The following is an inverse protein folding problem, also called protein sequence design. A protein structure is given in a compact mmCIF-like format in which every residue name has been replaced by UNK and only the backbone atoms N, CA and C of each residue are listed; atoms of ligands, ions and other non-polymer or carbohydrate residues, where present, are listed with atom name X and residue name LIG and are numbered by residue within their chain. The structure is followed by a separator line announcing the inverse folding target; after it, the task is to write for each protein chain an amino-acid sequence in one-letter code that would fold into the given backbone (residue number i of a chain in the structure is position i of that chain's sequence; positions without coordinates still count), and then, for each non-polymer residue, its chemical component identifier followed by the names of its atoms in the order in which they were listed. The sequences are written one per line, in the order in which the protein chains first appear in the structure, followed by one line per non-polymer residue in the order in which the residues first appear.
data_IF_449665856952
#
_entry.id   IF_449665856952
#
_cell.length_a   1.000
_cell.length_b   1.000
_cell.length_c   1.000
_cell.angle_alpha   90.00
_cell.angle_beta   90.00
_cell.angle_gamma   90.00
#
_symmetry.space_group_name_H-M   'P 1'
#
loop_
_entity.id
_entity.type
_entity.pdbx_description
1 polymer ?
#
# COMPACT_ATOMS: atom_id res chain seq x y z
N UNK A 1 24.06 -5.01 6.18
CA UNK A 1 23.68 -3.62 7.07
C UNK A 1 24.41 -3.20 7.99
N UNK A 2 24.84 -4.16 8.85
CA UNK A 2 25.95 -3.35 9.78
C UNK A 2 27.11 -2.43 9.80
N UNK A 3 27.84 -2.68 8.66
CA UNK A 3 28.14 -1.69 8.13
C UNK A 3 27.86 -0.48 7.48
N UNK A 4 26.77 -0.28 7.17
CA UNK A 4 25.78 0.84 7.17
C UNK A 4 25.62 1.57 9.04
N UNK A 5 25.59 1.07 9.87
CA UNK A 5 25.48 1.52 11.21
C UNK A 5 26.80 2.47 12.06
N UNK A 6 27.72 1.95 11.13
CA UNK A 6 29.28 1.56 11.60
C UNK A 6 29.86 3.90 12.20
N UNK A 7 28.44 4.10 11.26
CA UNK A 7 28.86 5.77 11.02
C UNK A 7 28.21 6.71 12.26
N UNK A 8 26.89 5.35 12.86
CA UNK A 8 25.45 6.01 13.51
C UNK A 8 24.85 6.40 13.02
N UNK A 9 24.91 6.23 11.62
CA UNK A 9 23.33 6.18 10.69
C UNK A 9 22.58 5.46 10.90
N UNK A 10 21.14 5.83 10.81
CA UNK A 10 20.14 5.10 11.03
C UNK A 10 19.93 4.60 9.31
N UNK A 11 19.58 3.15 9.77
CA UNK A 11 18.94 2.39 8.53
C UNK A 11 17.42 2.40 8.15
N UNK A 12 17.25 2.86 6.79
CA UNK A 12 15.46 2.62 6.63
C UNK A 12 15.62 1.63 6.19
N UNK A 13 14.25 0.75 6.02
CA UNK A 13 13.72 -0.04 5.23
C UNK A 13 12.29 0.33 4.01
N UNK A 14 12.50 0.14 2.91
CA UNK A 14 11.67 0.26 1.75
C UNK A 14 11.41 -1.30 1.11
N UNK A 15 9.83 -1.93 1.69
CA UNK A 15 9.96 -2.86 0.97
C UNK A 15 9.03 -2.80 -0.29
N UNK A 16 9.62 -3.37 -1.41
CA UNK A 16 8.74 -3.94 -2.75
C UNK A 16 8.86 -4.96 -3.50
N UNK A 17 7.73 -5.16 -4.26
CA UNK A 17 7.81 -6.36 -4.98
C UNK A 17 8.54 -6.16 -6.28
N UNK A 18 9.19 -4.93 -6.46
CA UNK A 18 9.77 -4.49 -7.59
C UNK A 18 8.53 -3.40 -9.15
N UNK A 19 9.07 -3.84 -10.15
CA UNK A 19 8.43 -2.56 -11.42
C UNK A 19 8.22 -1.61 -11.03
N UNK A 20 9.34 -1.14 -10.38
CA UNK A 20 9.54 0.53 -9.54
C UNK A 20 8.97 1.65 -10.37
N UNK A 21 8.54 2.63 -9.82
CA UNK A 21 7.94 3.70 -10.29
C UNK A 21 8.45 4.94 -9.89
N UNK A 22 8.07 6.06 -9.88
CA UNK A 22 7.88 7.47 -9.37
C UNK A 22 7.44 7.21 -7.65
N UNK A 23 6.61 6.46 -7.55
CA UNK A 23 5.96 6.28 -5.95
C UNK A 23 6.75 5.53 -5.14
N UNK A 24 7.18 4.80 -5.25
CA UNK A 24 8.31 3.86 -5.18
C UNK A 24 9.90 4.93 -4.64
N UNK A 25 10.28 5.37 -5.58
CA UNK A 25 11.35 6.69 -5.16
C UNK A 25 11.01 7.43 -4.22
N UNK A 26 9.73 7.93 -4.22
CA UNK A 26 9.28 9.18 -3.23
C UNK A 26 9.26 8.42 -1.71
N UNK A 27 9.07 6.90 -1.58
CA UNK A 27 9.84 6.22 -0.57
C UNK A 27 11.49 6.21 -0.10
N UNK A 28 11.59 6.14 -1.67
CA UNK A 28 13.19 6.18 -0.70
C UNK A 28 13.93 7.25 -0.44
N UNK A 29 13.42 8.67 -0.97
CA UNK A 29 13.63 9.93 -1.04
C UNK A 29 13.03 10.60 0.31
N UNK A 30 12.04 9.80 0.76
CA UNK A 30 11.40 10.30 2.16
C UNK A 30 11.97 9.55 3.28
N UNK A 31 12.54 8.56 3.20
CA UNK A 31 13.66 8.01 3.84
C UNK A 31 15.13 8.64 4.30
N UNK A 32 15.66 9.12 2.88
CA UNK A 32 16.74 9.56 2.81
C UNK A 32 16.66 10.87 3.37
N UNK A 33 15.63 11.49 3.27
CA UNK A 33 15.16 13.00 3.68
C UNK A 33 15.46 13.20 5.49
N UNK A 34 14.76 11.64 5.49
CA UNK A 34 14.86 11.60 7.27
C UNK A 34 16.47 10.97 7.66
N UNK A 35 17.39 11.15 6.80
CA UNK A 35 18.64 11.10 6.82
C UNK A 35 19.48 9.53 7.38
N UNK A 36 18.15 8.50 6.52
CA UNK A 36 18.60 7.45 6.90
C UNK A 36 19.58 6.53 5.88
N UNK A 37 20.12 5.45 5.87
CA UNK A 37 20.56 5.11 4.99
C UNK A 37 19.78 3.60 4.45
N UNK A 38 19.38 4.16 3.29
CA UNK A 38 17.94 3.09 2.69
C UNK A 38 18.56 1.76 2.50
N UNK A 39 17.82 0.98 2.70
CA UNK A 39 18.04 -0.44 2.27
C UNK A 39 16.69 -0.93 1.70
N UNK A 40 16.60 -1.37 0.28
CA UNK A 40 15.52 -1.73 -0.68
C UNK A 40 15.12 -3.03 -0.55
N UNK A 41 14.29 -3.11 -0.27
CA UNK A 41 14.07 -5.13 -1.15
C UNK A 41 12.84 -5.08 -2.38
N UNK A 42 13.20 -6.02 -3.26
CA UNK A 42 12.53 -6.23 -3.91
C UNK A 42 12.40 -8.00 -4.20
N UNK A 43 10.97 -8.51 -3.76
CA UNK A 43 10.68 -9.64 -3.46
C UNK A 43 9.17 -9.61 -4.00
N UNK A 44 8.89 -10.84 -5.33
CA UNK A 44 7.78 -11.09 -5.50
C UNK A 44 7.13 -11.80 -4.40
N UNK A 45 5.99 -11.89 -3.14
CA UNK A 45 5.46 -12.69 -2.64
C UNK A 45 5.18 -13.74 -3.12
N UNK A 46 5.11 -14.99 -3.27
CA UNK A 46 3.86 -15.57 -3.54
C UNK A 46 2.68 -15.51 -2.49
N UNK A 47 2.80 -15.70 -1.50
CA UNK A 47 1.81 -15.73 -0.14
C UNK A 47 0.80 -15.21 -0.34
N UNK A 48 1.18 -14.02 -0.52
CA UNK A 48 0.18 -12.35 -0.86
C UNK A 48 -0.93 -12.82 -1.91
N UNK A 49 -0.43 -13.54 -3.07
CA UNK A 49 -1.27 -13.66 -4.38
C UNK A 49 -2.38 -14.84 -3.90
N UNK A 50 -3.50 -14.85 -4.23
CA UNK A 50 -4.60 -15.53 -4.23
C UNK A 50 -3.98 -16.56 -5.69
N UNK A 51 -5.51 -17.23 -5.67
CA UNK A 51 -5.23 -18.32 -6.91
C UNK A 51 -5.43 -17.77 -8.32
N UNK A 52 -6.18 -16.70 -8.43
CA UNK A 52 -6.71 -16.00 -9.59
C UNK A 52 -6.39 -14.81 -10.10
N UNK A 53 -4.74 -14.33 -9.06
CA UNK A 53 -4.59 -12.72 -8.74
C UNK A 53 -2.86 -13.19 -9.82
N UNK A 54 -2.57 -12.12 -10.25
CA UNK A 54 -1.66 -11.56 -11.57
C UNK A 54 -0.06 -12.27 -10.80
N UNK A 55 0.25 -13.00 -9.94
CA UNK A 55 1.17 -13.41 -9.52
C UNK A 55 2.66 -14.07 -10.57
N UNK A 56 1.77 -14.77 -11.59
CA UNK A 56 2.94 -15.35 -13.28
C UNK A 56 3.16 -13.83 -14.05
N UNK A 57 2.17 -13.04 -14.13
CA UNK A 57 2.02 -12.00 -14.82
C UNK A 57 2.82 -10.29 -13.99
N UNK A 58 2.86 -10.72 -12.98
CA UNK A 58 3.19 -9.83 -11.97
C UNK A 58 4.53 -9.02 -12.96
N UNK A 59 5.06 -7.78 -13.21
CA UNK A 59 6.43 -7.50 -13.92
C UNK A 59 7.49 -7.45 -13.12
N UNK A 60 8.53 -8.18 -13.87
CA UNK A 60 9.92 -8.29 -13.29
C UNK A 60 10.80 -8.13 -14.04
N UNK A 61 11.94 -6.42 -13.65
CA UNK A 61 12.03 -5.64 -14.17
C UNK A 61 13.81 -5.31 -13.71
N UNK A 62 14.23 -6.14 -13.07
CA UNK A 62 15.25 -6.43 -12.49
C UNK A 62 16.37 -5.43 -12.51
N UNK A 63 17.05 -5.34 -13.93
CA UNK A 63 17.94 -4.50 -14.54
C UNK A 63 17.59 -2.65 -14.47
N UNK A 64 16.10 -2.56 -14.57
CA UNK A 64 15.70 -1.08 -15.00
C UNK A 64 15.29 -1.06 -13.01
N UNK A 65 14.75 -1.67 -12.28
CA UNK A 65 15.12 -1.09 -10.96
C UNK A 65 16.03 -1.17 -10.39
N UNK A 66 16.98 -2.02 -10.70
CA UNK A 66 18.46 -1.74 -9.84
C UNK A 66 19.29 -0.13 -10.62
N UNK A 67 18.73 0.51 -11.53
CA UNK A 67 18.96 1.63 -12.04
C UNK A 67 18.58 2.85 -11.60
N UNK A 68 17.22 2.28 -11.27
CA UNK A 68 16.31 3.30 -10.66
C UNK A 68 16.69 3.62 -9.02
N UNK A 69 16.92 2.86 -8.46
CA UNK A 69 17.84 2.50 -7.43
C UNK A 69 19.25 3.14 -7.01
N UNK A 70 19.73 3.25 -8.11
CA UNK A 70 20.85 3.41 -7.48
C UNK A 70 20.98 5.12 -8.26
N UNK A 71 20.38 5.41 -8.83
CA UNK A 71 20.25 6.69 -9.19
C UNK A 71 19.69 7.60 -8.18
N UNK A 72 18.80 7.13 -7.37
CA UNK A 72 18.00 7.34 -6.20
C UNK A 72 18.70 7.39 -4.75
N UNK A 73 20.21 7.09 -4.94
CA UNK A 73 20.45 6.79 -3.84
C UNK A 73 20.41 5.65 -3.00
N UNK A 74 19.69 4.36 -3.28
CA UNK A 74 19.19 3.26 -2.26
C UNK A 74 21.17 2.50 -1.81
N UNK A 75 21.37 2.60 -0.38
CA UNK A 75 22.57 1.65 -0.26
C UNK A 75 22.80 0.43 -0.17
N UNK A 76 21.54 -0.27 -0.46
CA UNK A 76 21.58 -1.81 -0.07
C UNK A 76 20.44 -1.93 -1.06
N UNK A 77 20.67 -3.29 -2.25
CA UNK A 77 19.61 -3.74 -2.17
C UNK A 77 19.41 -5.18 -1.98
N UNK A 78 18.27 -5.80 -1.67
CA UNK A 78 17.91 -6.86 -1.17
C UNK A 78 17.07 -7.42 -1.98
N UNK A 79 17.49 -8.48 -2.86
CA UNK A 79 16.73 -9.45 -3.58
C UNK A 79 16.43 -10.77 -3.54
N UNK A 80 15.80 -11.14 -2.32
CA UNK A 80 15.85 -12.75 -2.44
C UNK A 80 14.68 -13.27 -3.18
N UNK A 81 15.14 -14.91 -3.16
CA UNK A 81 14.72 -15.85 -3.88
C UNK A 81 13.26 -15.96 -3.11
N UNK A 82 12.41 -17.03 -3.58
CA UNK A 82 11.32 -17.52 -2.60
C UNK A 82 11.95 -18.86 -2.12
N UNK A 83 12.96 -19.52 -1.39
CA UNK A 83 13.51 -20.12 -1.51
C UNK A 83 14.38 -19.39 -0.26
N UNK A 84 14.78 -18.53 -0.69
CA UNK A 84 15.69 -17.88 0.44
C UNK A 84 14.18 -17.69 1.69
N UNK A 85 13.54 -16.76 1.27
CA UNK A 85 12.42 -16.47 1.94
C UNK A 85 11.42 -17.56 3.12
N UNK A 86 11.34 -18.72 1.84
CA UNK A 86 10.65 -19.58 2.67
C UNK A 86 10.91 -21.38 2.39
N UNK A 87 11.93 -21.36 2.90
CA UNK A 87 12.92 -22.39 2.67
C UNK A 87 11.88 -23.73 3.29
N UNK A 88 12.78 -24.68 2.49
CA UNK A 88 11.85 -26.25 2.94
C UNK A 88 12.14 -26.31 4.46
N UNK A 89 10.30 -26.72 4.69
CA UNK A 89 9.39 -26.93 6.55
C UNK A 89 9.47 -25.64 7.06
N UNK A 90 9.54 -24.45 6.21
CA UNK A 90 8.66 -23.03 6.90
C UNK A 90 7.08 -23.56 6.91
N UNK A 91 6.89 -23.29 7.88
CA UNK A 91 5.31 -23.65 8.86
C UNK A 91 5.21 -22.39 9.38
N UNK A 92 5.30 -21.05 9.57
CA UNK A 92 5.23 -20.43 10.08
C UNK A 92 4.14 -19.14 9.55
N UNK A 93 3.17 -18.71 9.83
CA UNK A 93 2.43 -17.58 9.44
C UNK A 93 2.04 -16.64 10.62
N UNK A 94 1.65 -15.34 10.40
CA UNK A 94 1.34 -14.28 11.06
C UNK A 94 0.03 -14.25 10.54
N UNK A 95 -1.26 -14.08 11.64
CA UNK A 95 -2.38 -13.40 11.10
C UNK A 95 -2.87 -12.22 12.14
N UNK A 96 -3.45 -11.54 11.61
CA UNK A 96 -3.60 -10.60 12.11
C UNK A 96 -5.32 -10.06 11.99
N UNK A 97 -5.60 -10.11 13.43
CA UNK A 97 -7.59 -10.04 13.03
C UNK A 97 -7.91 -8.44 13.21
N UNK A 98 -9.09 -8.05 12.64
CA UNK A 98 -10.02 -7.04 12.23
C UNK A 98 -9.45 -6.29 11.48
N UNK A 99 -8.30 -5.52 11.96
CA UNK A 99 -8.05 -4.26 10.34
C UNK A 99 -7.69 -5.41 9.15
N UNK A 100 -7.75 -6.81 9.30
CA UNK A 100 -7.04 -7.69 7.74
C UNK A 100 -8.26 -8.17 7.46
N UNK A 101 -9.77 -8.39 7.87
CA UNK A 101 -10.29 -8.74 8.40
C UNK A 101 -11.66 -8.25 6.77
N UNK A 102 -11.73 -6.75 6.66
CA UNK A 102 -12.14 -6.45 6.09
C UNK A 102 -12.11 -6.10 4.53
N UNK A 103 -12.70 -5.82 3.79
CA UNK A 103 -11.97 -4.50 2.55
C UNK A 103 -11.37 -5.65 1.79
N UNK A 104 -10.32 -5.37 1.66
CA UNK A 104 -8.90 -6.51 1.04
C UNK A 104 -8.97 -7.63 1.44
N UNK A 105 -9.30 -7.58 2.64
CA UNK A 105 -9.31 -8.86 3.16
C UNK A 105 -10.42 -9.43 2.98
N UNK A 106 -11.48 -9.13 3.02
CA UNK A 106 -12.47 -10.23 2.40
C UNK A 106 -12.57 -9.91 1.04
N UNK A 107 -12.14 -9.25 0.01
CA UNK A 107 -11.97 -9.20 -1.13
C UNK A 107 -10.87 -10.64 -1.75
N UNK A 108 -9.87 -10.64 -0.75
CA UNK A 108 -8.70 -11.55 -1.06
C UNK A 108 -8.29 -11.64 0.02
N UNK A 109 -8.76 -13.21 0.49
CA UNK A 109 -8.57 -14.07 1.66
C UNK A 109 -7.25 -14.43 1.54
N UNK A 110 -6.85 -14.50 2.81
CA UNK A 110 -5.66 -14.58 3.12
C UNK A 110 -3.78 -13.49 2.58
N UNK A 111 -4.56 -12.78 1.77
CA UNK A 111 -3.40 -11.74 1.42
C UNK A 111 -2.64 -10.84 2.50
N UNK A 112 -3.73 -10.50 3.57
CA UNK A 112 -3.08 -9.70 4.93
C UNK A 112 -1.74 -10.69 5.54
N UNK A 113 -2.31 -12.28 5.48
CA UNK A 113 -1.70 -13.44 6.15
C UNK A 113 -0.27 -13.60 5.93
N UNK A 114 -0.39 -13.60 4.45
CA UNK A 114 1.13 -13.59 3.54
C UNK A 114 2.21 -12.35 3.48
N UNK A 115 1.17 -10.82 3.74
CA UNK A 115 1.69 -9.60 4.11
C UNK A 115 2.53 -9.40 5.35
N UNK A 116 1.79 -9.83 6.29
CA UNK A 116 2.24 -9.38 7.11
C UNK A 116 3.62 -10.74 7.91
N UNK A 117 3.42 -11.97 7.33
CA UNK A 117 4.81 -12.72 7.41
C UNK A 117 6.01 -12.18 6.65
N UNK A 118 5.54 -11.92 5.52
CA UNK A 118 6.53 -11.37 4.77
C UNK A 118 7.50 -10.54 5.18
N UNK A 119 6.54 -9.16 5.47
CA UNK A 119 7.17 -7.80 5.92
C UNK A 119 7.40 -8.27 7.65
N UNK A 120 7.35 -9.33 8.12
CA UNK A 120 7.94 -9.46 9.68
C UNK A 120 9.35 -10.29 8.95
N UNK A 121 9.03 -10.80 8.38
CA UNK A 121 10.61 -11.64 8.16
C UNK A 121 11.61 -10.13 7.05
N UNK A 122 11.39 -9.38 6.76
CA UNK A 122 12.32 -8.35 6.31
C UNK A 122 12.46 -6.99 7.33
N UNK A 123 11.70 -7.58 8.05
CA UNK A 123 12.01 -6.66 9.18
C UNK A 123 13.24 -7.09 10.28
N UNK A 124 12.71 -8.54 10.16
CA UNK A 124 14.07 -9.37 11.05
C UNK A 124 15.01 -9.20 10.27
N UNK A 125 15.21 -9.84 9.12
CA UNK A 125 16.67 -9.65 8.20
C UNK A 125 17.52 -7.96 8.32
N UNK A 126 16.64 -7.40 8.08
CA UNK A 126 17.29 -6.11 7.69
C UNK A 126 17.53 -5.37 9.12
N UNK A 127 16.54 -5.55 10.49
CA UNK A 127 16.47 -4.59 11.34
C UNK A 127 16.57 -3.36 11.40
N UNK A 128 15.66 -2.25 10.49
CA UNK A 128 15.62 -1.31 10.26
C UNK A 128 15.71 -0.39 11.65
N UNK A 129 15.93 1.06 11.76
CA UNK A 129 15.87 1.77 12.38
C UNK A 129 13.86 2.17 12.14
N UNK A 130 13.53 2.14 11.14
CA UNK A 130 12.16 2.69 10.85
C UNK A 130 12.17 2.28 9.10
N UNK A 131 10.72 1.92 9.08
CA UNK A 131 10.66 1.55 7.39
C UNK A 131 9.16 2.09 7.01
N UNK A 132 9.49 2.27 5.53
CA UNK A 132 8.31 3.25 4.84
C UNK A 132 7.59 2.68 3.80
N UNK A 133 6.03 3.17 3.95
CA UNK A 133 5.21 1.87 3.27
C UNK A 133 4.50 3.09 2.30
N UNK A 134 3.90 2.88 0.98
CA UNK A 134 3.20 3.59 0.41
C UNK A 134 1.52 3.76 1.33
N UNK A 135 1.33 5.03 1.53
CA UNK A 135 -0.55 5.18 2.18
C UNK A 135 -1.42 4.35 1.03
N UNK A 136 -0.97 4.37 -0.29
CA UNK A 136 -2.08 3.90 -1.33
C UNK A 136 -1.83 2.68 -0.73
N UNK A 137 -1.94 1.79 -0.32
CA UNK A 137 -2.18 0.53 0.66
C UNK A 137 -2.62 0.54 1.64
N UNK A 138 -3.38 1.32 1.86
CA UNK A 138 -3.34 1.67 3.42
C UNK A 138 -3.80 0.57 4.55
N UNK A 139 -5.00 0.07 4.12
CA UNK A 139 -5.32 -1.12 5.32
C UNK A 139 -3.61 -1.92 5.27
N UNK A 140 -2.69 -2.19 4.22
CA UNK A 140 -2.08 -2.87 4.31
C UNK A 140 -1.00 -1.78 5.48
N UNK A 141 -1.16 -0.65 5.39
CA UNK A 141 -0.01 0.11 6.41
C UNK A 141 -0.94 -0.16 7.92
N UNK A 142 -2.15 -0.01 7.90
CA UNK A 142 -2.42 -0.47 9.66
C UNK A 142 -2.69 -1.76 9.83
N UNK A 143 -2.24 -2.39 8.89
CA UNK A 143 -2.17 -4.08 9.32
C UNK A 143 -0.82 -4.26 9.91
N UNK A 144 0.23 -3.62 8.72
CA UNK A 144 2.00 -3.94 9.06
C UNK A 144 1.74 -2.72 11.01
N UNK A 145 1.16 -1.94 10.84
CA UNK A 145 1.39 -0.88 12.20
C UNK A 145 0.74 -1.98 13.47
N UNK A 146 -0.40 -2.55 13.34
CA UNK A 146 -0.71 -3.14 14.27
C UNK A 146 0.15 -4.28 14.88
N UNK A 147 0.22 -5.08 13.60
CA UNK A 147 1.57 -6.18 14.04
C UNK A 147 2.47 -5.85 14.46
N UNK A 148 3.33 -4.89 13.95
CA UNK A 148 4.33 -4.58 14.69
C UNK A 148 4.54 -4.10 16.18
N UNK A 149 3.32 -3.17 16.39
CA UNK A 149 2.88 -3.03 18.11
C UNK A 149 3.01 -4.35 18.95
N UNK A 150 1.88 -4.86 18.20
CA UNK A 150 1.85 -6.12 18.75
C UNK A 150 2.89 -7.13 19.29
N UNK A 151 3.47 -7.52 18.19
CA UNK A 151 4.55 -8.39 18.17
C UNK A 151 5.70 -7.24 19.01
N UNK A 152 5.84 -6.04 19.86
CA UNK A 152 6.53 -5.72 20.16
C UNK A 152 8.10 -5.51 19.64
N UNK A 153 8.04 -5.19 18.26
CA UNK A 153 9.33 -5.03 17.26
C UNK A 153 9.31 -3.59 17.76
N UNK A 154 11.01 -3.15 17.58
CA UNK A 154 11.27 -1.98 18.08
C UNK A 154 11.16 -1.26 16.55
N UNK A 155 10.40 -0.99 15.92
CA UNK A 155 10.42 -0.26 14.59
C UNK A 155 9.39 0.26 13.71
N UNK A 156 10.18 1.86 13.81
CA UNK A 156 9.11 3.22 13.49
C UNK A 156 8.57 2.81 12.03
N UNK A 157 7.06 2.80 12.19
CA UNK A 157 6.54 2.41 10.31
C UNK A 157 5.97 4.14 10.21
N UNK A 158 6.78 4.11 9.20
CA UNK A 158 6.40 5.64 8.45
C UNK A 158 5.34 5.31 7.15
N UNK A 159 4.31 6.25 6.69
CA UNK A 159 3.05 6.22 5.97
C UNK A 159 3.57 7.30 4.54
N UNK A 160 3.87 7.27 3.62
CA UNK A 160 4.32 8.14 2.80
C UNK A 160 3.23 8.67 1.89
N UNK A 161 2.45 9.88 1.71
CA UNK A 161 1.27 10.25 0.80
C UNK A 161 1.96 9.34 -0.44
N UNK A 162 -0.03 9.66 -0.90
CA UNK A 162 -0.12 8.88 -2.27
C UNK A 162 0.40 9.65 -3.70
N UNK A 163 1.94 8.81 -4.50
CA UNK A 163 2.15 9.80 -5.46
C UNK A 163 1.10 9.64 -6.45
N UNK A 164 0.58 10.66 -7.08
CA UNK A 164 -0.02 10.40 -8.31
C UNK A 164 0.10 11.22 -9.86
N UNK A 165 -0.17 10.52 -11.01
CA UNK A 165 -0.09 11.50 -12.33
C UNK A 165 -1.07 12.77 -11.87
N UNK A 166 -0.21 13.54 -12.80
CA UNK A 166 -0.92 14.67 -13.66
C UNK A 166 -2.61 14.72 -13.64
N UNK A 167 -3.37 13.77 -13.93
CA UNK A 167 -4.83 13.51 -13.72
C UNK A 167 -5.30 12.69 -12.75
N UNK A 168 -4.27 12.63 -11.10
CA UNK A 168 -4.97 12.37 -10.12
C UNK A 168 -4.97 11.20 -9.93
N UNK A 169 -4.52 10.14 -10.81
CA UNK A 169 -4.23 9.05 -10.77
C UNK A 169 -3.39 8.35 -9.91
N UNK A 170 -3.34 7.38 -8.56
CA UNK A 170 -2.77 6.89 -8.05
C UNK A 170 -1.65 6.14 -8.72
N UNK A 171 -0.46 6.24 -8.34
CA UNK A 171 0.76 5.67 -9.32
C UNK A 171 0.82 3.97 -8.56
N UNK A 172 1.03 3.41 -9.52
CA UNK A 172 0.81 1.68 -9.73
C UNK A 172 1.20 0.92 -10.33
N UNK A 173 2.35 -0.11 -10.58
CA UNK A 173 2.89 -1.18 -11.15
C UNK A 173 1.98 -1.85 -12.22
N UNK A 174 0.79 -1.80 -11.85
CA UNK A 174 -0.56 -2.62 -12.53
C UNK A 174 -1.48 -1.12 -13.25
N UNK A 175 -0.74 0.14 -13.17
CA UNK A 175 -1.46 1.00 -14.39
C UNK A 175 -0.86 0.74 -15.89
N UNK A 176 0.24 -0.55 -15.90
CA UNK A 176 0.73 -0.50 -17.16
C UNK A 176 -0.02 -1.89 -17.71
N UNK A 177 -0.75 -2.34 -17.03
CA UNK A 177 -2.16 -3.36 -17.51
C UNK A 177 -2.80 -2.61 -18.38
N UNK A 178 -3.39 -1.38 -17.86
CA UNK A 178 -4.35 -0.58 -18.54
C UNK A 178 -4.47 -0.50 -20.30
N UNK A 179 -4.92 -0.70 -20.93
CA UNK A 179 -5.09 -0.25 -22.34
C UNK A 179 -4.90 1.54 -22.63
N UNK A 180 -5.47 2.13 -23.20
CA UNK A 180 -5.14 3.29 -22.96
C UNK A 180 -6.74 4.23 -23.61
N UNK A 181 -7.53 3.47 -23.47
CA UNK A 181 -8.93 4.02 -23.24
C UNK A 181 -9.64 3.31 -21.72
N UNK A 182 -8.90 2.47 -21.37
CA UNK A 182 -9.00 1.84 -19.92
C UNK A 182 -8.20 3.20 -19.02
N UNK A 183 -7.08 3.74 -19.13
CA UNK A 183 -6.33 4.44 -18.80
C UNK A 183 -6.87 5.93 -18.63
N UNK A 184 -7.54 6.38 -19.51
CA UNK A 184 -8.66 7.42 -19.58
C UNK A 184 -9.90 7.46 -18.54
N UNK A 185 -10.38 5.82 -18.49
CA UNK A 185 -11.35 5.80 -17.90
C UNK A 185 -11.00 5.87 -16.41
N UNK A 186 -9.68 5.32 -16.03
CA UNK A 186 -8.76 5.37 -14.71
C UNK A 186 -9.25 6.70 -14.09
N UNK A 187 -9.35 7.50 -14.73
CA UNK A 187 -8.98 8.77 -14.02
C UNK A 187 -10.58 8.97 -13.10
N UNK A 188 -11.43 8.12 -13.34
CA UNK A 188 -12.37 8.70 -12.61
C UNK A 188 -12.57 8.24 -11.18
N UNK A 189 -12.11 7.15 -11.09
CA UNK A 189 -12.06 6.65 -9.73
C UNK A 189 -11.01 7.85 -8.73
N UNK A 190 -9.97 8.24 -8.70
CA UNK A 190 -9.62 9.56 -8.00
C UNK A 190 -10.54 10.62 -8.04
N UNK A 191 -11.37 11.07 -8.88
CA UNK A 191 -12.03 12.19 -9.48
C UNK A 191 -13.49 12.23 -8.31
N UNK A 192 -14.04 10.58 -8.59
CA UNK A 192 -15.15 10.15 -7.88
C UNK A 192 -14.75 10.29 -6.49
N UNK A 193 -13.51 9.81 -5.90
CA UNK A 193 -13.29 10.08 -4.64
C UNK A 193 -13.26 11.57 -4.14
N UNK A 194 -12.64 12.64 -4.70
CA UNK A 194 -13.03 13.46 -4.76
C UNK A 194 -13.69 14.12 -4.31
N UNK A 195 -14.51 13.99 -5.43
CA UNK A 195 -16.54 14.15 -5.31
C UNK A 195 -16.75 13.61 -4.14
N UNK A 196 -16.81 13.13 -3.76
CA UNK A 196 -17.48 12.25 -2.26
C UNK A 196 -17.19 12.44 -1.56
N UNK A 197 -15.51 13.11 -0.69
CA UNK A 197 -14.91 13.43 0.10
C UNK A 197 -15.47 14.73 0.44
N UNK A 198 -15.82 15.46 -0.82
CA UNK A 198 -15.95 16.82 -0.47
C UNK A 198 -17.33 17.24 -0.29
N UNK A 199 -18.37 15.69 -0.59
CA UNK A 199 -19.47 16.21 -0.19
C UNK A 199 -19.82 15.31 1.17
N UNK A 200 -19.04 15.00 1.60
CA UNK A 200 -19.04 14.20 3.65
C UNK A 200 -18.51 14.95 4.46
N UNK A 201 -17.87 16.10 3.93
CA UNK A 201 -16.96 17.45 4.64
C UNK A 201 -17.59 18.33 4.68
N UNK A 202 -18.87 18.79 3.64
CA UNK A 202 -19.95 19.68 3.66
C UNK A 202 -21.02 18.79 4.59
N UNK A 203 -21.09 18.02 5.17
CA UNK A 203 -22.08 17.31 5.80
C UNK A 203 -23.24 16.50 5.18
N UNK A 204 -23.12 16.31 4.12
CA UNK A 204 -24.08 15.63 3.16
C UNK A 204 -24.30 14.03 3.57
N UNK A 205 -25.50 12.80 3.37
CA UNK A 205 -25.46 12.04 3.64
C UNK A 205 -24.29 10.76 3.09
N UNK A 206 -23.84 10.43 4.01
CA UNK A 206 -22.75 9.43 3.96
C UNK A 206 -23.23 7.96 3.32
N UNK A 207 -24.58 7.44 3.51
CA UNK A 207 -24.52 6.22 2.50
C UNK A 207 -24.99 6.57 1.10
N UNK A 208 -25.74 8.09 1.50
CA UNK A 208 -26.48 8.47 -0.48
C UNK A 208 -25.36 8.77 -1.41
N UNK A 209 -23.99 9.75 -0.33
CA UNK A 209 -22.74 9.76 -1.18
C UNK A 209 -21.69 8.90 -1.67
N UNK A 210 -21.38 7.34 -0.92
CA UNK A 210 -20.77 6.25 -1.14
C UNK A 210 -21.85 5.44 -2.48
N UNK A 211 -23.15 5.40 -1.88
CA UNK A 211 -24.19 4.81 -3.44
C UNK A 211 -23.79 5.52 -4.44
N UNK A 212 -24.10 6.71 -4.82
CA UNK A 212 -23.43 8.01 -5.79
C UNK A 212 -22.47 7.71 -6.15
N UNK A 213 -21.04 7.07 -5.28
CA UNK A 213 -19.48 6.93 -5.81
C UNK A 213 -19.68 5.84 -6.62
N UNK A 214 -20.30 4.54 -6.09
CA UNK A 214 -20.64 3.66 -6.74
C UNK A 214 -20.78 3.49 -8.27
N UNK A 215 -22.22 4.58 -8.15
CA UNK A 215 -23.43 5.33 -9.36
C UNK A 215 -21.96 4.82 -10.74
N UNK A 216 -21.17 6.19 -9.93
CA UNK A 216 -20.23 6.78 -11.12
C UNK A 216 -19.51 6.51 -11.31
N UNK A 217 -18.80 5.57 -10.56
CA UNK A 217 -17.76 4.41 -11.03
C UNK A 217 -17.80 3.52 -11.99
N UNK A 218 -19.37 3.03 -11.99
CA UNK A 218 -19.90 1.98 -12.61
C UNK A 218 -20.33 2.56 -14.23
N UNK A 219 -20.59 3.85 -14.38
CA UNK A 219 -20.67 4.85 -15.48
C UNK A 219 -19.65 4.71 -16.00
N UNK A 220 -18.61 5.10 -15.80
CA UNK A 220 -17.25 5.03 -16.20
C UNK A 220 -16.57 4.06 -16.54
N UNK A 221 -17.29 2.90 -16.53
CA UNK A 221 -16.69 1.09 -16.73
C UNK A 221 -16.16 0.63 -15.92
N UNK A 222 -16.19 1.09 -14.32
CA UNK A 222 -16.03 0.17 -13.58
C UNK A 222 -16.49 -1.17 -13.01
N UNK A 223 -16.06 -2.31 -12.99
CA UNK A 223 -17.07 -3.45 -12.84
C UNK A 223 -16.42 -4.75 -12.74
N UNK A 224 -16.49 -5.49 -11.31
CA UNK A 224 -16.84 -6.03 -10.28
C UNK A 224 -16.34 -4.40 -9.54
N UNK A 225 -17.03 -3.76 -8.60
CA UNK A 225 -16.97 -2.78 -7.58
C UNK A 225 -16.59 -3.78 -6.09
N UNK A 226 -15.26 -3.44 -5.46
CA UNK A 226 -15.24 -4.59 -4.30
C UNK A 226 -15.86 -3.81 -2.99
N UNK A 227 -15.43 -2.51 -3.10
CA UNK A 227 -16.32 -1.42 -2.05
C UNK A 227 -15.71 0.19 -2.55
N UNK A 228 -16.32 0.66 -1.96
CA UNK A 228 -16.37 2.28 -1.55
C UNK A 228 -16.91 2.51 -0.26
N UNK A 229 -15.92 2.89 0.54
CA UNK A 229 -16.22 2.95 1.78
C UNK A 229 -15.88 4.01 2.75
N UNK A 230 -16.43 4.91 3.60
CA UNK A 230 -15.64 5.94 4.59
C UNK A 230 -15.52 4.70 5.94
N UNK A 231 -14.07 4.84 6.03
CA UNK A 231 -13.48 4.18 7.58
C UNK A 231 -12.83 4.74 8.49
N UNK A 232 -13.42 4.31 9.76
CA UNK A 232 -12.22 4.80 10.78
C UNK A 232 -10.39 5.16 10.43
N UNK A 233 -9.46 5.86 10.75
CA UNK A 233 -8.64 5.74 9.88
C UNK A 233 -7.63 4.97 11.08
N UNK A 234 -7.94 4.62 11.86
CA UNK A 234 -6.95 3.78 12.80
C UNK A 234 -7.60 2.64 12.71
N UNK A 235 -8.89 1.82 12.84
CA UNK A 235 -9.50 1.06 13.12
C UNK A 235 -10.19 0.11 11.76
N UNK A 236 -10.57 0.88 10.78
CA UNK A 236 -10.79 0.62 9.70
C UNK A 236 -11.88 0.30 9.74
N UNK A 237 -13.09 0.34 11.15
CA UNK A 237 -14.44 -0.02 11.62
C UNK A 237 -15.12 0.98 10.22
N UNK A 238 -15.90 0.49 9.50
CA UNK A 238 -16.77 1.52 8.70
C UNK A 238 -17.82 3.15 9.71
N UNK A 239 -17.63 3.86 9.46
CA UNK A 239 -18.50 5.27 9.80
C UNK A 239 -19.44 5.84 9.38
N UNK A 240 -20.67 5.91 10.00
CA UNK A 240 -21.81 6.67 9.70
C UNK A 240 -21.88 7.83 10.41
N UNK A 241 -20.64 8.50 10.97
CA UNK A 241 -20.54 10.23 11.12
C UNK A 241 -19.49 10.53 10.89
N UNK A 242 -18.82 11.51 10.47
CA UNK A 242 -17.55 12.38 11.05
C UNK A 242 -17.34 13.01 11.82
N UNK A 243 -17.27 12.28 12.73
CA UNK A 243 -16.37 12.58 14.05
C UNK A 243 -14.88 12.67 14.53
N UNK A 244 -14.37 11.83 14.03
CA UNK A 244 -12.74 11.85 14.06
C UNK A 244 -12.57 11.52 12.30
N UNK A 245 -10.96 11.58 12.50
CA UNK A 245 -9.92 11.39 10.91
C UNK A 245 -10.67 10.36 10.37
N UNK A 246 -11.47 10.09 9.35
CA UNK A 246 -11.86 8.97 8.30
C UNK A 246 -10.79 9.16 7.34
N UNK A 247 -10.91 7.92 6.43
CA UNK A 247 -10.52 7.79 5.50
C UNK A 247 -11.37 7.11 4.32
N UNK A 248 -11.57 7.46 3.60
CA UNK A 248 -12.53 6.93 2.05
C UNK A 248 -11.64 5.74 1.08
N UNK A 249 -11.74 4.84 1.28
CA UNK A 249 -11.25 4.01 0.54
C UNK A 249 -12.31 3.40 -1.00
N UNK A 250 -11.64 2.96 -1.37
CA UNK A 250 -12.04 2.38 -3.00
C UNK A 250 -11.49 1.06 -3.78
N UNK A 251 -12.13 -0.15 -3.62
CA UNK A 251 -11.16 -0.63 -4.79
C UNK A 251 -12.10 -1.42 -5.93
N UNK A 252 -11.76 -1.38 -6.90
CA UNK A 252 -12.76 -1.55 -8.44
C UNK A 252 -12.10 -2.56 -9.80
N UNK A 253 -12.31 -2.89 -10.23
CA UNK A 253 -11.82 -3.53 -11.52
C UNK A 253 -12.30 -2.41 -12.75
N UNK A 254 -11.21 -2.21 -13.37
CA UNK A 254 -11.57 -2.00 -14.92
C UNK A 254 -10.74 -3.07 -15.66
N UNK A 255 -11.80 -3.23 -16.87
CA UNK A 255 -11.48 -3.85 -17.61
C UNK A 255 -10.91 -5.76 -16.50
N UNK A 256 -9.66 -6.13 -16.71
CA UNK A 256 -8.90 -7.23 -15.90
C UNK A 256 -7.98 -6.61 -14.87
N UNK A 257 -8.43 -5.33 -14.38
CA UNK A 257 -7.23 -4.73 -13.58
C UNK A 257 -7.88 -4.24 -12.61
N UNK A 258 -7.32 -4.59 -10.89
CA UNK A 258 -8.28 -4.11 -10.21
C UNK A 258 -7.23 -3.03 -9.63
N UNK A 259 -8.18 -1.58 -9.50
CA UNK A 259 -7.44 -0.67 -9.31
C UNK A 259 -7.64 -0.40 -7.84
N UNK A 260 -7.05 0.12 -6.79
CA UNK A 260 -7.19 0.54 -5.32
C UNK A 260 -6.63 2.32 -5.19
N UNK A 261 -7.82 3.15 -4.59
CA UNK A 261 -7.66 4.40 -4.33
C UNK A 261 -8.01 4.51 -2.71
N UNK A 262 -7.58 5.83 -1.75
CA UNK A 262 -8.15 6.02 -0.29
C UNK A 262 -7.81 7.41 -0.80
N UNK A 263 -8.33 8.40 -0.18
CA UNK A 263 -8.63 9.56 0.60
C UNK A 263 -8.85 10.12 2.31
N UNK A 264 -7.54 10.35 2.81
CA UNK A 264 -7.83 11.33 4.04
C UNK A 264 -9.26 11.89 4.14
N UNK A 265 -10.26 12.25 4.84
CA UNK A 265 -11.44 12.47 5.38
C UNK A 265 -11.53 13.50 6.60
N UNK A 266 -11.83 14.56 6.54
CA UNK A 266 -11.68 15.28 8.01
C UNK A 266 -10.71 15.77 8.85
N UNK A 267 -10.94 16.53 10.26
CA UNK A 267 -9.74 16.73 10.71
C UNK A 267 -8.55 15.50 10.51
N UNK A 268 -7.37 15.80 9.65
CA UNK A 268 -6.24 15.03 10.36
C UNK A 268 -5.62 15.20 11.50
N UNK A 269 -5.59 13.88 12.76
CA UNK A 269 -4.62 14.29 13.63
C UNK A 269 -3.55 14.50 13.28
N UNK A 270 -2.35 15.32 13.76
CA UNK A 270 -1.13 15.25 13.97
C UNK A 270 -0.36 13.95 14.62
N UNK A 271 0.01 12.92 13.82
CA UNK A 271 0.34 12.15 14.10
C UNK A 271 1.51 12.18 15.48
N UNK A 272 0.61 11.24 16.51
CA UNK A 272 1.43 11.51 17.54
C UNK A 272 2.36 10.95 17.53
N UNK A 273 3.64 11.30 17.60
CA UNK A 273 4.97 10.81 17.35
C UNK A 273 5.09 10.35 18.61
#
# INVERSE_FOLDING_TARGET
VANLRISGAKVALVPTMGALHSGHIALVDAARTAGCRVVVSIFVNPTQFGPNEDLDAYPRREAADVALLDGAGAAILWAPDAATMYPAGFATTISVSGVSERWDGTARPGHFAGVATVVTKLLQQVKPDIAFFGEKDFQQLAVIRRFTADLDIDIEIAGVPIERDDDGLALSSRNAYLSPDERLAARALPRTLGEAKAAIERGDDIEATLAAAVAGLSEAGFGPIDYVALVDAVTLEPVESLNAPARLLAAAKLGKTRLIDNLAVGIERPEQI
#
